data_IF_408370557478
#
_entry.id   IF_408370557478
#
_cell.length_a   1.000
_cell.length_b   1.000
_cell.length_c   1.000
_cell.angle_alpha   90.00
_cell.angle_beta   90.00
_cell.angle_gamma   90.00
#
_symmetry.space_group_name_H-M   'P 1'
#
loop_
_entity.id
_entity.type
_entity.pdbx_description
1 polymer ?
#
# COMPACT_ATOMS: atom_id res chain seq x y z
N UNK A 1 -51.59 -14.60 16.42
CA UNK A 1 -51.37 -13.85 15.08
C UNK A 1 -50.34 -12.16 15.89
N UNK A 2 -51.48 -11.34 16.67
CA UNK A 2 -50.89 -10.27 16.70
C UNK A 2 -49.84 -9.86 17.64
N UNK A 3 -49.62 -11.09 18.83
CA UNK A 3 -48.42 -11.56 19.24
C UNK A 3 -47.00 -11.03 18.48
N UNK A 4 -47.04 -12.20 17.60
CA UNK A 4 -45.74 -12.33 16.68
C UNK A 4 -45.60 -11.09 15.78
N UNK A 5 -46.97 -10.38 15.58
CA UNK A 5 -46.96 -9.03 14.62
C UNK A 5 -45.83 -7.83 15.32
N UNK A 6 -45.86 -7.88 16.34
CA UNK A 6 -45.70 -6.84 17.05
C UNK A 6 -43.97 -7.19 17.47
N UNK A 7 -43.61 -8.74 17.74
CA UNK A 7 -42.66 -8.87 17.93
C UNK A 7 -41.85 -8.95 16.89
N UNK A 8 -41.99 -9.07 15.69
CA UNK A 8 -41.48 -8.81 14.46
C UNK A 8 -41.04 -7.72 14.21
N UNK A 9 -42.22 -6.91 13.88
CA UNK A 9 -41.78 -5.05 13.96
C UNK A 9 -40.75 -4.49 15.16
N UNK A 10 -40.92 -5.19 16.38
CA UNK A 10 -39.78 -4.61 17.28
C UNK A 10 -38.62 -4.83 16.97
N UNK A 11 -37.93 -6.26 16.96
CA UNK A 11 -36.59 -6.96 16.18
C UNK A 11 -36.22 -5.73 14.73
N UNK A 12 -37.22 -5.70 14.05
CA UNK A 12 -36.93 -4.80 12.86
C UNK A 12 -36.51 -2.96 13.10
N UNK A 13 -37.14 -2.53 13.93
CA UNK A 13 -37.19 -1.24 14.25
C UNK A 13 -35.59 -1.71 15.26
N UNK A 14 -35.51 -2.55 16.26
CA UNK A 14 -34.42 -2.64 16.87
C UNK A 14 -33.16 -2.99 15.55
N UNK A 15 -32.98 -3.67 14.64
CA UNK A 15 -32.43 -3.75 13.98
C UNK A 15 -31.91 -2.24 13.03
N UNK A 16 -32.71 -2.16 12.63
CA UNK A 16 -32.78 -0.16 11.96
C UNK A 16 -31.91 0.44 12.77
N UNK A 17 -32.19 0.61 14.21
CA UNK A 17 -31.11 1.35 15.29
C UNK A 17 -30.12 0.87 15.55
N UNK A 18 -29.84 0.21 15.80
CA UNK A 18 -28.73 -0.39 15.61
C UNK A 18 -27.50 -0.53 14.49
N UNK A 19 -27.80 -0.84 13.02
CA UNK A 19 -27.51 -0.59 11.69
C UNK A 19 -27.11 1.04 11.54
N UNK A 20 -28.38 1.96 11.95
CA UNK A 20 -28.17 3.42 12.02
C UNK A 20 -27.33 3.84 12.82
N UNK A 21 -27.35 3.72 13.96
CA UNK A 21 -27.44 4.34 15.40
C UNK A 21 -25.88 3.71 16.43
N UNK A 22 -25.54 2.55 16.16
CA UNK A 22 -24.45 1.83 16.63
C UNK A 22 -23.10 2.35 16.51
N UNK A 23 -22.40 2.95 17.15
CA UNK A 23 -20.90 3.68 17.03
C UNK A 23 -20.07 2.71 16.41
N UNK A 24 -19.39 3.41 15.42
CA UNK A 24 -18.63 2.88 14.24
C UNK A 24 -17.29 3.57 14.38
N UNK A 25 -15.84 2.98 13.90
CA UNK A 25 -14.57 3.68 14.41
C UNK A 25 -14.16 5.16 13.57
N UNK A 26 -14.96 5.20 12.59
CA UNK A 26 -14.70 6.04 11.23
C UNK A 26 -15.69 7.14 11.07
N UNK A 27 -15.46 8.19 11.02
CA UNK A 27 -16.02 9.08 10.66
C UNK A 27 -16.23 9.99 9.03
N UNK A 28 -16.53 8.83 8.08
CA UNK A 28 -16.51 9.39 6.62
C UNK A 28 -16.77 10.59 6.36
N UNK A 29 -15.43 10.87 5.28
CA UNK A 29 -15.08 11.82 4.51
C UNK A 29 -15.94 12.04 3.26
N UNK A 30 -16.88 12.57 3.35
CA UNK A 30 -17.67 12.79 1.51
C UNK A 30 -16.53 13.19 0.36
N UNK A 31 -16.51 12.14 -0.55
CA UNK A 31 -15.45 12.54 -1.72
C UNK A 31 -16.52 11.71 -2.77
N UNK A 32 -16.28 12.58 -3.72
CA UNK A 32 -16.95 11.96 -5.24
C UNK A 32 -15.86 11.02 -6.11
N UNK A 33 -15.98 9.80 -5.88
CA UNK A 33 -15.07 9.11 -6.86
C UNK A 33 -15.82 9.45 -8.29
N UNK A 34 -14.51 9.39 -9.35
CA UNK A 34 -14.82 9.41 -10.46
C UNK A 34 -15.56 8.13 -10.95
N UNK A 35 -16.04 8.43 -12.01
CA UNK A 35 -16.20 7.65 -12.97
C UNK A 35 -14.75 6.75 -13.31
N UNK A 36 -15.20 5.30 -13.16
CA UNK A 36 -14.04 4.30 -13.16
C UNK A 36 -14.09 4.21 -15.31
N UNK A 37 -13.24 4.09 -15.71
CA UNK A 37 -13.29 4.10 -17.35
C UNK A 37 -13.25 2.60 -17.48
N UNK A 38 -13.58 1.72 -16.72
CA UNK A 38 -13.39 -0.36 -16.90
C UNK A 38 -11.92 -0.35 -17.25
N UNK A 39 -11.83 -1.46 -17.76
CA UNK A 39 -10.41 -2.03 -18.12
C UNK A 39 -10.27 -1.68 -19.84
N UNK A 40 -10.08 -0.38 -20.09
CA UNK A 40 -9.92 0.07 -21.52
C UNK A 40 -8.23 0.83 -21.98
N UNK A 41 -8.38 0.88 -22.79
CA UNK A 41 -7.31 1.87 -23.61
C UNK A 41 -5.79 1.13 -22.99
N UNK A 42 -5.12 1.70 -22.12
CA UNK A 42 -3.66 0.74 -21.55
C UNK A 42 -4.49 0.21 -21.10
N UNK A 43 -5.57 0.16 -19.97
CA UNK A 43 -5.64 -0.73 -18.90
C UNK A 43 -7.14 -1.98 -19.54
N UNK A 44 -7.09 -1.92 -21.07
CA UNK A 44 -7.27 -2.84 -21.60
C UNK A 44 -7.37 -4.33 -21.55
N UNK A 45 -8.31 -4.95 -20.64
CA UNK A 45 -8.64 -6.81 -20.39
C UNK A 45 -7.30 -7.71 -21.09
N UNK A 46 -6.60 -8.32 -19.92
CA UNK A 46 -5.49 -8.99 -20.78
C UNK A 46 -5.37 -10.40 -19.24
N UNK A 47 -4.27 -11.14 -19.58
CA UNK A 47 -4.30 -12.71 -19.22
C UNK A 47 -2.58 -12.51 -18.97
N UNK A 48 -2.28 -11.73 -18.99
CA UNK A 48 -0.54 -11.99 -18.61
C UNK A 48 -0.10 -12.40 -17.71
N UNK A 49 -0.98 -12.01 -16.40
CA UNK A 49 -0.28 -12.54 -15.27
C UNK A 49 -0.70 -13.94 -14.75
N UNK A 50 -1.65 -14.15 -15.77
CA UNK A 50 -1.97 -16.01 -15.41
C UNK A 50 -0.74 -16.93 -15.76
N UNK A 51 0.21 -17.22 -16.38
CA UNK A 51 1.27 -17.47 -16.56
C UNK A 51 2.35 -17.77 -15.35
N UNK A 52 2.53 -16.71 -14.06
CA UNK A 52 2.60 -16.75 -13.07
C UNK A 52 3.44 -18.06 -12.81
N UNK A 53 4.90 -18.14 -12.39
CA UNK A 53 5.68 -19.33 -11.72
C UNK A 53 5.23 -18.91 -10.14
N UNK A 54 5.59 -19.45 -9.51
CA UNK A 54 5.98 -19.68 -7.83
C UNK A 54 7.31 -20.18 -7.36
N UNK A 55 7.59 -18.84 -7.04
CA UNK A 55 8.58 -19.75 -5.96
C UNK A 55 8.18 -19.99 -4.44
N UNK A 56 8.83 -21.49 -4.32
CA UNK A 56 8.16 -21.78 -3.26
C UNK A 56 8.57 -21.15 -1.09
N UNK A 57 7.96 -20.58 -0.86
CA UNK A 57 8.50 -19.96 0.59
C UNK A 57 8.04 -20.76 2.16
N UNK A 58 7.68 -22.08 1.51
CA UNK A 58 7.56 -22.97 2.74
C UNK A 58 5.98 -22.38 3.74
N UNK A 59 6.55 -22.45 4.53
CA UNK A 59 5.09 -21.73 5.58
C UNK A 59 4.90 -19.65 5.53
N UNK A 60 5.87 -19.51 4.66
CA UNK A 60 5.56 -18.06 4.50
C UNK A 60 4.86 -17.44 3.37
N UNK A 61 3.98 -16.28 3.61
CA UNK A 61 2.77 -15.88 2.88
C UNK A 61 3.06 -14.26 3.13
N UNK A 62 2.63 -13.54 2.19
CA UNK A 62 2.74 -12.32 2.10
C UNK A 62 3.84 -11.90 1.31
N UNK A 63 4.39 -11.97 0.16
CA UNK A 63 5.84 -11.35 -0.13
C UNK A 63 5.41 -9.86 -0.59
N UNK A 64 5.44 -9.32 0.71
CA UNK A 64 4.56 -7.71 0.57
C UNK A 64 5.59 -6.97 -0.35
N UNK A 65 7.17 -6.89 0.07
CA UNK A 65 7.79 -6.39 -0.43
C UNK A 65 9.16 -7.24 -1.00
N UNK A 66 9.76 -6.95 -2.10
CA UNK A 66 10.88 -7.36 -2.42
C UNK A 66 12.05 -6.72 -3.38
N UNK A 67 13.13 -7.01 -3.26
CA UNK A 67 14.01 -5.96 -3.89
C UNK A 67 15.39 -7.02 -4.06
N UNK A 68 15.97 -6.53 -4.89
CA UNK A 68 17.39 -7.57 -5.23
C UNK A 68 18.68 -6.59 -4.59
N UNK A 69 19.12 -6.77 -3.50
CA UNK A 69 20.26 -6.33 -2.98
C UNK A 69 21.89 -6.40 -3.32
N UNK A 70 22.84 -5.27 -3.42
CA UNK A 70 23.97 -5.59 -4.18
C UNK A 70 24.72 -6.46 -3.84
N UNK A 71 24.74 -7.48 -2.82
CA UNK A 71 24.72 -8.83 -2.50
C UNK A 71 24.45 -9.87 -3.78
N UNK A 72 23.94 -9.76 -4.43
CA UNK A 72 23.00 -10.13 -5.69
C UNK A 72 21.69 -11.25 -5.10
N UNK A 73 21.47 -11.16 -3.82
CA UNK A 73 20.23 -11.68 -3.54
C UNK A 73 19.19 -10.95 -3.28
N UNK A 74 18.16 -11.91 -3.25
CA UNK A 74 16.51 -10.89 -2.88
C UNK A 74 16.14 -11.32 -1.44
N UNK A 75 15.48 -10.04 -1.19
CA UNK A 75 14.90 -10.14 0.26
C UNK A 75 13.42 -9.64 -0.33
N UNK A 76 12.61 -10.55 0.62
CA UNK A 76 11.54 -10.89 0.91
C UNK A 76 10.88 -10.55 2.14
N UNK A 77 10.11 -9.25 1.79
CA UNK A 77 9.03 -9.05 3.85
C UNK A 77 7.84 -9.93 3.54
N UNK A 78 7.81 -10.75 4.69
CA UNK A 78 6.50 -11.58 4.50
C UNK A 78 5.59 -11.49 5.88
N UNK A 79 4.51 -11.91 5.98
CA UNK A 79 3.81 -11.62 6.84
C UNK A 79 3.50 -12.15 8.31
N UNK A 80 4.64 -12.85 8.59
CA UNK A 80 5.22 -13.59 9.75
C UNK A 80 6.40 -12.42 10.89
N UNK A 81 6.44 -11.31 9.75
CA UNK A 81 7.55 -10.27 10.03
C UNK A 81 8.73 -11.13 9.92
N UNK A 82 9.15 -12.05 9.14
CA UNK A 82 10.57 -11.98 8.65
C UNK A 82 10.85 -11.13 7.67
N UNK A 83 12.06 -11.28 7.32
CA UNK A 83 12.79 -10.93 6.12
C UNK A 83 13.28 -11.96 5.59
N UNK A 84 13.02 -12.75 4.43
CA UNK A 84 13.52 -13.98 3.99
C UNK A 84 14.48 -13.19 2.93
N UNK A 85 15.78 -14.11 3.19
CA UNK A 85 16.65 -13.87 1.65
C UNK A 85 17.10 -15.19 1.04
N UNK A 86 17.23 -14.70 -0.23
CA UNK A 86 16.95 -15.83 -1.03
C UNK A 86 18.26 -15.36 -2.25
N UNK A 87 18.29 -16.77 -2.78
CA UNK A 87 19.17 -16.65 -4.61
C UNK A 87 18.18 -16.28 -4.95
N UNK A 88 18.00 -15.59 -6.44
CA UNK A 88 16.66 -14.86 -7.41
C UNK A 88 16.27 -15.88 -7.78
N UNK A 89 16.69 -17.28 -7.67
CA UNK A 89 16.06 -18.45 -8.14
C UNK A 89 15.32 -19.18 -6.88
N UNK A 90 15.12 -18.07 -5.72
CA UNK A 90 14.24 -19.33 -4.38
C UNK A 90 15.30 -20.23 -3.82
N UNK A 91 16.76 -20.63 -4.14
CA UNK A 91 17.65 -21.49 -3.90
C UNK A 91 17.93 -20.70 -2.41
N UNK A 92 18.95 -21.40 -1.88
CA UNK A 92 19.63 -20.77 -0.33
C UNK A 92 18.35 -19.56 0.60
N UNK A 93 17.46 -19.79 0.45
CA UNK A 93 16.56 -19.64 1.63
C UNK A 93 17.24 -19.09 2.95
N UNK A 94 16.87 -18.32 3.88
CA UNK A 94 17.40 -18.36 5.02
C UNK A 94 16.35 -16.86 5.70
N UNK A 95 15.70 -16.79 7.24
CA UNK A 95 15.53 -15.92 7.67
C UNK A 95 16.89 -14.98 7.89
N UNK A 96 16.93 -13.76 7.13
CA UNK A 96 17.83 -12.90 7.70
C UNK A 96 17.60 -12.28 9.03
N UNK A 97 16.24 -11.62 8.53
CA UNK A 97 15.52 -10.68 10.37
C UNK A 97 14.55 -11.24 10.60
N UNK A 98 13.99 -11.17 12.06
CA UNK A 98 12.62 -11.12 12.21
C UNK A 98 12.35 -10.02 13.26
N UNK A 99 11.54 -8.70 12.24
CA UNK A 99 11.42 -7.32 13.22
C UNK A 99 10.15 -7.78 14.26
N UNK A 100 10.30 -8.57 15.01
CA UNK A 100 8.83 -8.58 15.19
C UNK A 100 7.76 -7.79 15.42
N UNK A 101 7.22 -7.27 14.06
CA UNK A 101 6.40 -6.32 13.89
C UNK A 101 5.56 -6.79 12.55
N UNK A 102 5.51 -5.94 11.78
CA UNK A 102 5.20 -6.09 9.71
C UNK A 102 5.77 -4.67 8.85
N UNK A 103 6.72 -5.41 8.64
CA UNK A 103 7.25 -4.73 6.81
C UNK A 103 6.59 -4.67 6.08
N UNK A 104 6.02 -3.71 5.26
CA UNK A 104 5.24 -3.34 4.18
C UNK A 104 6.03 -2.63 2.98
N UNK A 105 7.45 -2.19 3.11
CA UNK A 105 8.21 -1.66 2.37
C UNK A 105 9.78 -1.24 2.68
N UNK A 106 10.96 -1.91 2.19
CA UNK A 106 12.16 -1.25 2.29
C UNK A 106 12.94 -0.66 1.19
N UNK A 107 13.95 -0.41 1.44
CA UNK A 107 14.68 -0.09 0.66
C UNK A 107 16.47 -0.42 1.65
N UNK A 108 17.44 -0.25 0.40
CA UNK A 108 18.97 -0.18 1.28
C UNK A 108 19.29 1.27 1.13
N UNK A 109 20.40 1.64 2.12
CA UNK A 109 21.06 2.83 2.10
C UNK A 109 22.22 2.40 1.60
N UNK A 110 23.32 3.60 1.34
CA UNK A 110 24.49 3.60 0.85
C UNK A 110 25.46 2.75 1.64
N UNK A 111 24.73 2.05 2.77
CA UNK A 111 25.68 1.78 3.32
C UNK A 111 25.31 -0.21 3.90
N UNK A 112 24.49 -0.64 2.92
CA UNK A 112 24.05 -1.29 2.40
C UNK A 112 22.87 -2.08 3.68
N UNK A 113 22.40 -1.29 4.48
CA UNK A 113 21.65 -1.30 5.68
C UNK A 113 19.82 -1.42 4.61
N UNK A 114 19.14 -2.38 5.35
CA UNK A 114 18.18 -2.21 4.78
C UNK A 114 17.42 -1.41 5.89
N UNK A 115 16.73 -0.78 5.10
CA UNK A 115 15.81 0.75 6.06
C UNK A 115 14.40 0.06 5.38
N UNK A 116 13.96 -0.33 6.48
CA UNK A 116 12.27 -0.94 6.36
C UNK A 116 11.00 0.33 7.22
N UNK A 117 9.64 0.37 6.33
CA UNK A 117 8.74 0.74 7.12
C UNK A 117 8.25 -0.25 7.70
N UNK A 118 8.23 -0.23 8.88
CA UNK A 118 7.41 -1.62 9.81
C UNK A 118 6.25 -0.66 9.84
N UNK A 119 5.22 -1.29 9.99
CA UNK A 119 3.59 -0.79 10.47
C UNK A 119 3.53 -1.04 11.94
N UNK A 120 4.11 -1.22 12.47
CA UNK A 120 3.55 -1.44 13.81
C UNK A 120 4.87 -0.94 14.78
N UNK A 121 5.86 -0.75 14.19
CA UNK A 121 7.02 0.04 14.83
C UNK A 121 7.98 1.41 14.26
N UNK A 122 7.27 1.79 13.58
CA UNK A 122 7.91 2.64 12.20
C UNK A 122 9.15 2.46 11.59
N UNK A 123 9.97 3.50 11.27
CA UNK A 123 11.07 3.83 10.50
C UNK A 123 12.21 2.85 10.93
N UNK A 124 12.67 1.69 10.73
CA UNK A 124 13.81 0.50 11.10
C UNK A 124 15.45 0.86 9.96
N UNK A 125 16.53 0.63 10.41
CA UNK A 125 17.34 0.00 10.00
C UNK A 125 17.55 -0.91 10.56
N UNK A 126 18.39 -1.96 9.50
CA UNK A 126 18.81 -3.56 10.07
C UNK A 126 19.91 -3.47 9.44
N UNK A 127 21.17 -3.52 10.05
CA UNK A 127 22.11 -3.81 9.59
C UNK A 127 22.77 -5.30 8.66
N UNK A 128 23.60 -5.18 8.20
CA UNK A 128 24.11 -6.57 7.68
C UNK A 128 24.48 -7.46 8.54
N UNK A 129 25.07 -6.62 10.08
CA UNK A 129 25.02 -7.84 10.78
C UNK A 129 23.63 -8.18 11.75
N UNK A 130 22.64 -7.58 10.92
CA UNK A 130 21.16 -8.24 11.39
C UNK A 130 20.42 -7.55 12.71
N UNK A 131 21.56 -6.87 13.50
CA UNK A 131 21.07 -5.53 14.47
C UNK A 131 20.02 -4.63 13.82
N UNK A 132 18.72 -4.91 14.62
CA UNK A 132 17.28 -4.08 14.24
C UNK A 132 17.43 -2.94 14.88
N UNK A 133 17.49 -1.84 14.47
CA UNK A 133 17.42 -0.05 15.12
C UNK A 133 15.99 0.48 14.89
N UNK A 134 15.37 1.05 15.53
CA UNK A 134 14.01 1.81 15.57
C UNK A 134 15.12 3.58 15.39
N UNK A 135 14.95 4.06 14.23
CA UNK A 135 14.69 5.09 14.15
C UNK A 135 14.44 6.47 14.05
N UNK A 136 12.75 5.80 13.75
CA UNK A 136 11.68 6.96 14.21
C UNK A 136 10.41 6.32 14.35
N UNK A 137 9.29 7.06 15.18
CA UNK A 137 8.10 6.02 15.32
C UNK A 137 7.04 7.33 15.88
N UNK A 138 7.83 8.74 16.02
CA UNK A 138 6.65 10.04 16.28
C UNK A 138 7.65 10.98 15.38
N UNK A 139 6.54 12.05 15.15
CA UNK A 139 7.07 13.35 14.64
C UNK A 139 6.66 14.44 14.86
N UNK A 140 7.02 15.66 15.08
CA UNK A 140 5.79 16.23 15.98
C UNK A 140 5.72 16.03 17.01
N UNK A 141 5.62 14.99 18.02
CA UNK A 141 5.24 14.35 19.51
C UNK A 141 3.81 13.49 18.58
N UNK A 142 3.26 13.49 17.20
CA UNK A 142 2.35 12.66 16.81
C UNK A 142 3.03 11.15 15.94
N UNK A 143 2.15 9.78 16.77
CA UNK A 143 3.37 8.80 16.48
C UNK A 143 3.40 8.83 14.99
N UNK A 144 4.07 8.02 14.29
CA UNK A 144 3.88 7.33 12.93
C UNK A 144 3.42 5.96 13.29
N UNK A 145 1.77 5.81 12.84
CA UNK A 145 1.05 4.49 13.02
C UNK A 145 1.26 3.62 12.41
N UNK A 146 1.46 4.17 10.80
CA UNK A 146 1.72 3.30 9.95
C UNK A 146 2.30 3.22 8.78
N UNK A 147 3.92 2.97 9.30
CA UNK A 147 5.06 3.29 8.35
C UNK A 147 4.44 2.35 7.03
N UNK A 148 4.80 2.55 5.93
CA UNK A 148 4.26 1.48 4.73
C UNK A 148 5.49 1.40 3.76
N UNK A 149 5.36 2.71 2.85
CA UNK A 149 6.86 2.08 1.84
C UNK A 149 7.52 3.29 2.78
N UNK A 150 9.01 3.07 2.26
CA UNK A 150 10.52 3.90 1.94
C UNK A 150 11.21 3.87 0.43
N UNK A 151 12.28 4.83 0.71
CA UNK A 151 13.03 4.87 -0.26
C UNK A 151 14.03 5.35 0.47
N UNK A 152 15.35 5.35 -0.08
CA UNK A 152 16.82 6.13 0.11
C UNK A 152 17.27 6.39 -0.91
N UNK A 153 17.37 8.31 -0.84
CA UNK A 153 18.35 9.02 -1.74
C UNK A 153 19.91 9.06 -1.27
N UNK A 154 20.09 9.00 -2.62
CA UNK A 154 21.41 9.24 -2.94
C UNK A 154 22.28 10.17 -1.70
N UNK A 155 21.55 10.97 -1.47
CA UNK A 155 22.47 12.30 -0.72
C UNK A 155 22.10 11.64 0.74
N UNK A 156 21.64 10.53 0.92
CA UNK A 156 21.39 9.11 2.38
C UNK A 156 20.30 9.75 3.45
N UNK A 157 19.30 10.95 2.67
CA UNK A 157 17.74 11.43 3.39
C UNK A 157 17.12 9.91 3.00
N UNK A 158 15.96 9.63 4.11
CA UNK A 158 15.27 8.76 3.36
C UNK A 158 13.76 9.37 3.60
N UNK A 159 13.02 8.64 2.57
CA UNK A 159 11.61 9.43 2.50
C UNK A 159 10.64 7.78 2.67
N UNK A 160 9.56 8.14 3.37
CA UNK A 160 8.83 7.47 3.58
C UNK A 160 7.55 7.75 3.78
N UNK A 161 6.27 6.64 3.96
CA UNK A 161 4.87 6.76 4.14
C UNK A 161 4.41 6.57 5.30
N UNK A 162 3.75 7.73 6.05
CA UNK A 162 2.88 7.00 6.99
C UNK A 162 1.37 6.87 6.60
N UNK A 163 0.44 5.91 6.76
CA UNK A 163 -0.02 5.57 5.50
C UNK A 163 -1.66 6.62 6.16
N UNK A 164 -1.81 6.04 7.56
CA UNK A 164 -3.22 6.89 8.52
C UNK A 164 -2.19 7.15 9.33
N UNK A 165 -2.60 8.30 10.38
CA UNK A 165 -2.73 9.45 11.43
C UNK A 165 -3.75 8.64 12.79
N UNK A 166 -4.72 7.81 12.14
CA UNK A 166 -6.29 7.16 12.35
C UNK A 166 -5.82 6.10 12.72
N UNK A 167 -6.04 4.99 11.92
CA UNK A 167 -5.79 3.39 11.92
C UNK A 167 -4.45 2.69 12.12
N UNK A 168 -3.66 2.81 12.88
CA UNK A 168 -3.01 1.81 13.24
C UNK A 168 -3.09 0.33 13.54
N UNK A 169 -2.44 -0.71 12.51
CA UNK A 169 -2.25 -1.51 12.38
C UNK A 169 -2.21 -2.56 13.37
N UNK A 170 -1.34 -2.58 14.80
CA UNK A 170 -1.48 -2.75 16.01
C UNK A 170 -2.73 -2.73 16.57
N UNK A 171 -3.56 -1.45 16.22
CA UNK A 171 -5.15 -1.37 16.81
C UNK A 171 -6.20 -1.89 16.31
N UNK A 172 -5.67 -1.94 15.47
CA UNK A 172 -7.09 -2.59 14.20
C UNK A 172 -7.51 -3.66 13.48
N UNK A 173 -6.72 -5.05 14.29
CA UNK A 173 -6.43 -6.04 13.87
C UNK A 173 -5.72 -6.71 12.45
N UNK A 174 -4.45 -5.92 12.05
CA UNK A 174 -4.10 -5.70 11.33
C UNK A 174 -3.65 -4.97 10.61
N UNK A 175 -2.83 -4.73 9.11
CA UNK A 175 -2.13 -3.76 8.09
C UNK A 175 -4.03 -3.72 6.86
N UNK A 176 -4.35 -5.37 6.45
CA UNK A 176 -5.34 -5.49 5.68
C UNK A 176 -6.66 -4.68 6.16
N UNK A 177 -6.73 -4.66 7.65
CA UNK A 177 -8.31 -4.86 8.47
C UNK A 177 -8.28 -3.12 8.72
N UNK A 178 -7.03 -2.41 9.16
CA UNK A 178 -7.09 -1.05 9.08
C UNK A 178 -6.74 -0.08 7.64
N UNK A 179 -6.62 -0.68 6.93
CA UNK A 179 -6.41 0.02 5.95
C UNK A 179 -7.94 0.28 4.97
N UNK A 180 -8.97 -0.80 5.63
CA UNK A 180 -10.24 -0.80 4.87
C UNK A 180 -10.96 -0.24 6.03
N UNK A 181 -10.68 0.63 7.43
CA UNK A 181 -11.70 1.25 8.06
C UNK A 181 -10.71 2.45 7.28
N UNK A 182 -9.22 3.35 6.91
CA UNK A 182 -9.15 4.50 6.58
C UNK A 182 -9.83 4.42 5.08
N UNK A 183 -9.98 3.63 3.85
CA UNK A 183 -10.41 3.31 3.18
C UNK A 183 -11.64 4.01 2.70
N UNK A 184 -12.51 3.25 3.76
CA UNK A 184 -13.95 3.62 4.41
C UNK A 184 -14.00 4.98 4.61
N UNK A 185 -13.20 5.45 5.64
CA UNK A 185 -13.20 6.90 5.84
C UNK A 185 -12.97 7.76 5.06
N UNK A 186 -11.63 7.61 3.83
CA UNK A 186 -11.39 8.63 3.65
C UNK A 186 -10.95 9.90 3.79
N UNK A 187 -10.53 10.11 4.99
CA UNK A 187 -9.82 11.12 5.66
C UNK A 187 -8.59 11.40 5.24
N UNK A 188 -7.97 12.56 4.96
CA UNK A 188 -6.77 12.95 3.99
C UNK A 188 -5.51 12.97 5.30
N UNK A 189 -5.57 12.45 6.32
CA UNK A 189 -4.22 11.80 7.42
C UNK A 189 -2.87 11.36 7.09
N UNK A 190 -2.92 10.42 5.74
CA UNK A 190 -1.64 9.92 5.48
C UNK A 190 -0.65 11.18 4.47
N UNK A 191 0.31 10.86 5.57
CA UNK A 191 1.92 11.58 5.35
C UNK A 191 3.18 11.13 4.86
N UNK A 192 3.90 12.17 3.80
CA UNK A 192 5.07 11.90 3.53
C UNK A 192 6.18 12.26 4.10
N UNK A 193 7.03 11.73 4.85
CA UNK A 193 8.27 12.15 5.95
C UNK A 193 9.25 12.13 4.99
N UNK A 194 10.73 12.84 5.42
CA UNK A 194 12.24 12.85 5.35
C UNK A 194 12.51 12.50 6.94
N UNK A 195 13.58 11.51 6.35
CA UNK A 195 14.50 11.44 7.46
C UNK A 195 15.95 11.76 7.18
N UNK A 196 16.24 12.70 8.30
CA UNK A 196 17.84 12.81 7.89
C UNK A 196 18.53 12.09 8.95
N UNK A 197 19.38 10.93 8.62
CA UNK A 197 20.01 10.40 9.27
C UNK A 197 21.42 11.16 10.03
N UNK A 198 21.72 11.96 9.25
CA UNK A 198 23.15 12.79 9.81
C UNK A 198 22.87 13.86 11.16
N UNK A 199 21.45 14.04 11.19
CA UNK A 199 20.64 15.56 12.32
C UNK A 199 19.98 14.30 12.97
N UNK A 200 19.24 13.41 12.81
CA UNK A 200 18.82 12.53 13.51
C UNK A 200 17.57 13.01 13.60
N UNK A 201 17.08 13.93 12.74
CA UNK A 201 15.92 14.36 12.44
C UNK A 201 14.65 14.20 11.71
N UNK A 202 13.23 14.20 11.68
CA UNK A 202 12.01 13.77 10.52
C UNK A 202 11.18 15.39 10.65
N UNK A 203 11.46 15.35 9.30
CA UNK A 203 10.14 16.77 8.98
C UNK A 203 8.89 15.91 8.41
N UNK A 204 7.92 16.39 7.97
CA UNK A 204 6.97 16.61 7.12
C UNK A 204 7.33 16.92 5.49
N UNK A 205 7.12 16.24 4.40
CA UNK A 205 7.58 16.94 3.55
C UNK A 205 6.06 17.04 2.92
N UNK A 206 5.15 16.17 2.78
CA UNK A 206 3.89 16.19 2.71
C UNK A 206 2.36 15.67 3.61
N UNK A 207 1.07 16.14 3.16
CA UNK A 207 0.06 15.51 4.36
C UNK A 207 -1.32 15.97 3.56
N UNK A 208 -2.15 15.41 4.05
CA UNK A 208 -3.00 15.53 3.22
C UNK A 208 -3.66 14.48 2.13
N UNK A 209 -2.83 12.96 1.97
CA UNK A 209 -3.22 11.92 1.53
C UNK A 209 -4.36 11.00 2.02
N UNK A 210 -5.39 10.58 0.94
CA UNK A 210 -6.27 9.31 1.74
C UNK A 210 -5.50 8.24 1.30
N UNK A 211 -4.77 7.74 2.63
CA UNK A 211 -4.02 6.40 2.75
C UNK A 211 -2.80 6.81 2.16
N UNK A 212 -1.83 7.18 2.09
CA UNK A 212 -0.77 7.61 1.84
C UNK A 212 0.03 6.09 1.27
N UNK A 213 0.76 5.85 0.28
CA UNK A 213 1.28 3.99 0.26
C UNK A 213 2.92 4.18 -0.25
N UNK A 214 2.05 3.40 -1.61
CA UNK A 214 3.66 3.72 -1.88
C UNK A 214 4.90 5.00 -2.36
N UNK A 215 6.24 4.63 -2.07
CA UNK A 215 6.79 5.74 -2.58
C UNK A 215 7.99 5.56 -3.36
N UNK A 216 8.33 5.88 -4.51
CA UNK A 216 9.77 6.18 -5.35
C UNK A 216 10.36 7.52 -5.41
N UNK A 217 11.51 7.65 -5.48
CA UNK A 217 12.32 9.01 -5.94
C UNK A 217 12.31 8.72 -7.53
N UNK A 218 12.23 10.19 -8.40
CA UNK A 218 12.37 10.23 -9.03
C UNK A 218 13.80 9.95 -10.38
N UNK A 219 14.33 9.74 -10.93
CA UNK A 219 15.83 9.43 -11.49
C UNK A 219 16.77 10.84 -10.99
N UNK A 220 16.23 12.00 -11.05
CA UNK A 220 16.72 12.79 -10.55
C UNK A 220 16.80 13.32 -9.11
N UNK A 221 16.32 12.29 -8.46
CA UNK A 221 15.71 12.68 -6.70
C UNK A 221 14.95 13.79 -6.68
N UNK A 222 14.17 14.75 -7.54
CA UNK A 222 13.49 16.26 -7.32
C UNK A 222 12.22 15.99 -6.89
N UNK A 223 11.82 14.58 -7.30
CA UNK A 223 10.32 14.59 -7.03
C UNK A 223 10.19 12.90 -6.76
N UNK A 224 9.15 12.50 -5.54
CA UNK A 224 8.53 12.26 -4.84
C UNK A 224 7.54 11.63 -5.63
N UNK A 225 7.30 9.94 -6.26
CA UNK A 225 6.10 9.29 -6.44
C UNK A 225 5.02 8.98 -5.44
N UNK A 226 3.99 9.37 -5.27
CA UNK A 226 3.13 8.32 -3.78
C UNK A 226 2.29 8.23 -4.48
N UNK A 227 1.37 6.93 -3.90
CA UNK A 227 0.52 6.25 -3.90
C UNK A 227 -0.46 6.96 -3.42
N UNK A 228 -1.80 7.34 -3.76
CA UNK A 228 -2.85 8.22 -2.43
C UNK A 228 -4.42 6.92 -2.98
N UNK A 229 -3.69 5.61 -2.62
CA UNK A 229 -4.61 4.37 -2.30
C UNK A 229 -6.16 4.60 -2.23
N UNK A 230 -6.80 5.30 -1.08
CA UNK A 230 -8.24 5.67 -1.24
C UNK A 230 -8.35 6.49 -2.07
N UNK A 231 -8.08 7.12 -3.46
CA UNK A 231 -8.54 8.00 -4.39
C UNK A 231 -7.56 7.63 -5.31
N UNK A 232 -7.57 6.48 -5.52
CA UNK A 232 -6.69 5.71 -6.87
C UNK A 232 -5.58 6.60 -7.95
N UNK A 233 -5.05 7.01 -6.96
CA UNK A 233 -4.14 8.13 -8.17
C UNK A 233 -2.42 8.21 -7.49
N UNK A 234 -2.16 8.61 -8.44
CA UNK A 234 -0.51 8.62 -7.98
C UNK A 234 0.54 10.05 -8.42
N UNK A 235 0.72 10.46 -7.12
CA UNK A 235 1.19 12.16 -6.78
C UNK A 235 2.56 12.16 -7.45
N UNK A 236 2.73 13.30 -7.63
CA UNK A 236 4.10 13.80 -8.15
C UNK A 236 4.47 14.88 -7.37
N UNK A 237 5.36 15.16 -5.72
CA UNK A 237 5.45 15.66 -4.92
C UNK A 237 7.34 16.08 -5.17
N UNK A 238 7.14 17.20 -5.09
CA UNK A 238 9.06 18.12 -5.04
C UNK A 238 9.16 17.75 -3.58
N UNK A 239 10.63 17.05 -3.42
CA UNK A 239 11.63 16.52 -2.60
C UNK A 239 11.69 18.28 -1.62
N UNK A 240 11.72 19.05 -2.16
CA UNK A 240 11.91 20.44 -1.37
C UNK A 240 10.81 20.87 -0.67
N UNK A 241 9.25 20.09 -1.09
CA UNK A 241 8.33 20.39 -0.28
C UNK A 241 8.42 20.79 1.44
N UNK A 242 7.62 21.08 1.72
CA UNK A 242 8.19 21.75 3.33
C UNK A 242 6.35 21.50 4.28
N UNK A 243 5.85 20.32 4.69
CA UNK A 243 4.53 20.62 5.17
C UNK A 243 3.46 20.88 4.35
N UNK A 244 3.68 20.75 3.04
CA UNK A 244 2.54 21.19 2.39
C UNK A 244 1.55 20.44 1.89
N UNK A 245 0.29 20.63 2.44
CA UNK A 245 -1.05 20.02 2.49
C UNK A 245 -1.10 19.85 0.83
N UNK A 246 -1.63 18.83 0.33
CA UNK A 246 -1.85 18.44 -1.30
C UNK A 246 -3.48 18.87 -1.31
N UNK A 247 -4.35 18.84 -0.49
CA UNK A 247 -5.82 19.29 -0.51
C UNK A 247 -6.00 20.64 -0.92
N UNK A 248 -4.45 21.43 -0.93
CA UNK A 248 -4.61 23.18 -1.11
C UNK A 248 -4.34 23.55 -2.49
N UNK A 249 -4.37 22.96 -2.83
CA UNK A 249 -2.95 22.92 -4.66
C UNK A 249 -1.69 23.65 -3.98
N UNK A 250 -0.58 23.49 -4.78
CA UNK A 250 0.31 23.75 -5.10
C UNK A 250 1.31 23.64 -6.52
N UNK A 251 2.23 24.42 -6.80
CA UNK A 251 3.26 24.28 -7.53
C UNK A 251 3.85 23.24 -7.65
N UNK A 252 4.25 22.44 -6.17
CA UNK A 252 4.98 21.59 -5.70
C UNK A 252 4.15 20.56 -5.54
N UNK A 253 3.27 20.11 -5.87
CA UNK A 253 2.59 18.75 -5.85
C UNK A 253 1.57 19.02 -6.84
N UNK A 254 1.36 18.12 -7.93
CA UNK A 254 0.50 17.31 -8.73
C UNK A 254 0.27 16.13 -9.27
N UNK A 255 -1.33 16.01 -9.36
CA UNK A 255 -1.39 14.52 -9.98
C UNK A 255 -1.04 13.96 -11.09
N UNK A 256 0.10 13.06 -11.61
CA UNK A 256 0.71 12.09 -12.68
C UNK A 256 -0.43 11.19 -13.07
N UNK A 257 -0.66 10.38 -12.43
CA UNK A 257 -2.22 9.45 -12.48
C UNK A 257 -3.10 9.34 -12.19
N UNK A 258 -4.72 9.58 -12.52
CA UNK A 258 -5.42 9.68 -11.70
C UNK A 258 -6.44 8.86 -12.36
N UNK A 259 -7.88 8.18 -11.36
CA UNK A 259 -9.37 7.76 -11.65
C UNK A 259 -7.96 6.15 -12.24
N UNK A 260 -7.09 5.91 -11.75
CA UNK A 260 -6.70 4.13 -11.85
C UNK A 260 -7.77 3.22 -11.78
N UNK A 261 -7.49 1.82 -12.35
CA UNK A 261 -8.62 0.84 -12.52
C UNK A 261 -8.57 -0.13 -11.20
N UNK A 262 -7.61 0.18 -9.95
CA UNK A 262 -7.69 -0.12 -8.66
C UNK A 262 -7.35 0.65 -7.85
N UNK A 263 -7.43 0.03 -6.39
CA UNK A 263 -6.38 0.80 -5.33
C UNK A 263 -4.75 0.37 -5.65
N UNK A 264 -4.39 1.78 -5.68
CA UNK A 264 -2.45 1.84 -5.81
C UNK A 264 -1.78 1.02 -4.75
N UNK A 265 -0.63 0.40 -4.61
CA UNK A 265 0.07 -0.23 -3.55
C UNK A 265 1.02 0.35 -3.41
N UNK A 266 2.21 -0.45 -3.53
CA UNK A 266 3.48 -0.30 -3.55
C UNK A 266 4.07 0.42 -4.96
N UNK A 267 5.44 1.40 -5.04
CA UNK A 267 6.01 1.67 -5.79
C UNK A 267 7.53 1.16 -6.04
N UNK A 268 7.80 0.53 -7.02
CA UNK A 268 9.01 -0.06 -7.18
C UNK A 268 9.89 0.47 -8.73
N UNK A 269 10.80 0.92 -8.68
CA UNK A 269 11.71 1.49 -9.71
C UNK A 269 12.18 0.20 -10.54
N UNK A 270 11.93 0.23 -11.80
CA UNK A 270 12.30 -1.02 -12.97
C UNK A 270 13.46 -0.03 -13.65
N UNK A 271 13.45 -0.84 -14.72
CA UNK A 271 14.34 -0.69 -15.78
C UNK A 271 14.15 0.18 -16.62
N UNK A 272 15.52 0.93 -17.09
CA UNK A 272 15.13 1.74 -17.98
C UNK A 272 14.12 3.02 -17.54
N UNK A 273 14.44 3.52 -16.40
CA UNK A 273 14.02 4.39 -15.71
C UNK A 273 12.24 4.25 -15.37
N UNK A 274 11.36 3.10 -15.41
CA UNK A 274 10.14 3.12 -15.68
C UNK A 274 9.83 2.50 -13.61
N UNK A 275 8.63 2.88 -13.17
CA UNK A 275 7.62 2.54 -12.06
C UNK A 275 7.11 1.56 -12.40
N UNK A 276 7.08 0.47 -11.47
CA UNK A 276 6.00 -0.76 -11.63
C UNK A 276 5.36 -0.06 -10.27
N UNK A 277 3.69 -0.67 -10.12
CA UNK A 277 2.64 -0.12 -9.16
C UNK A 277 1.99 -1.85 -9.61
N UNK A 278 1.51 -1.92 -7.79
CA UNK A 278 0.50 -2.90 -7.73
C UNK A 278 -0.87 -2.31 -7.24
N UNK A 279 -1.64 -3.10 -7.73
CA UNK A 279 -3.28 -3.12 -7.27
C UNK A 279 -3.77 -4.07 -6.34
N UNK A 280 -3.86 -3.65 -5.37
CA UNK A 280 -4.46 -4.48 -4.02
C UNK A 280 -5.53 -4.91 -4.46
N UNK A 281 -6.60 -4.48 -5.04
CA UNK A 281 -7.89 -4.64 -5.15
C UNK A 281 -8.13 -4.00 -6.52
N UNK A 282 -9.29 -4.46 -7.73
CA UNK A 282 -9.82 -3.46 -8.48
C UNK A 282 -10.95 -2.81 -8.03
N UNK A 283 -11.45 -1.75 -8.45
CA UNK A 283 -12.42 -0.92 -8.39
C UNK A 283 -13.33 -1.82 -8.19
N UNK A 284 -14.66 -1.04 -6.99
CA UNK A 284 -15.88 -1.78 -6.99
C UNK A 284 -16.73 -0.86 -7.14
N UNK A 285 -17.76 -1.03 -8.14
CA UNK A 285 -19.12 -0.18 -8.61
C UNK A 285 -20.32 0.48 -7.02
N UNK A 286 -20.36 -0.64 -6.09
CA UNK A 286 -21.21 -0.34 -5.34
C UNK A 286 -20.10 0.58 -3.76
N UNK A 287 -18.64 0.07 -3.78
CA UNK A 287 -18.12 0.76 -2.95
C UNK A 287 -17.77 2.26 -3.59
N UNK A 288 -17.94 2.61 -5.24
CA UNK A 288 -17.70 4.05 -5.64
C UNK A 288 -18.93 4.79 -5.27
N UNK A 289 -20.26 4.05 -5.66
CA UNK A 289 -21.17 4.63 -5.55
C UNK A 289 -21.64 5.12 -4.03
N UNK A 290 -20.94 4.77 -3.01
CA UNK A 290 -21.19 4.96 -1.90
C UNK A 290 -20.07 5.98 -1.34
N UNK A 291 -19.27 6.72 -2.11
CA UNK A 291 -18.26 7.27 -1.81
C UNK A 291 -18.63 8.66 -1.38
N UNK A 292 -19.88 8.99 -1.24
CA UNK A 292 -20.33 10.41 -1.48
C UNK A 292 -21.36 9.95 -0.09
N UNK A 293 -21.41 8.75 0.14
CA UNK A 293 -22.24 8.73 1.51
C UNK A 293 -22.07 8.03 2.55
N UNK A 294 -21.73 9.36 3.53
CA UNK A 294 -21.00 8.80 5.23
C UNK A 294 -22.00 7.81 5.28
N UNK A 295 -22.76 8.05 5.92
CA UNK A 295 -24.12 7.29 6.45
C UNK A 295 -24.11 5.62 6.07
N UNK A 296 -24.65 5.10 4.62
CA UNK A 296 -24.28 4.06 3.75
C UNK A 296 -23.00 3.59 4.53
N UNK A 297 -21.49 4.05 3.99
CA UNK A 297 -20.42 3.50 4.90
C UNK A 297 -20.19 3.41 6.13
N UNK A 298 -20.96 4.11 7.55
CA UNK A 298 -20.92 3.52 8.48
C UNK A 298 -22.24 2.69 8.53
N UNK A 299 -22.98 2.28 7.96
CA UNK A 299 -24.04 1.39 7.95
C UNK A 299 -23.06 -0.21 7.04
N UNK A 300 -22.64 -0.44 6.27
CA UNK A 300 -21.59 -1.35 6.01
C UNK A 300 -20.67 -1.56 6.82
N UNK A 301 -20.18 -1.09 7.35
CA UNK A 301 -19.43 -1.77 8.70
C UNK A 301 -20.09 -2.18 9.88
N UNK A 302 -21.41 -1.81 10.09
CA UNK A 302 -22.56 -2.60 10.91
C UNK A 302 -22.79 -4.39 9.99
N UNK A 303 -22.64 -4.21 9.31
CA UNK A 303 -23.12 -5.83 8.78
C UNK A 303 -21.63 -6.44 8.84
N UNK A 304 -22.13 -7.82 9.15
CA UNK A 304 -21.40 -9.15 9.06
C UNK A 304 -20.41 -8.97 7.57
N UNK A 305 -19.21 -9.11 8.23
CA UNK A 305 -18.11 -9.23 6.83
C UNK A 305 -18.39 -9.53 5.36
N UNK A 306 -19.01 -10.50 5.99
CA UNK A 306 -19.49 -11.91 4.08
C UNK A 306 -20.61 -10.70 3.80
N UNK A 307 -20.83 -9.62 4.21
CA UNK A 307 -22.11 -8.87 3.27
C UNK A 307 -21.29 -7.66 2.86
N UNK A 308 -19.69 -7.01 3.13
CA UNK A 308 -19.35 -6.56 2.87
C UNK A 308 -18.79 -6.65 1.34
N UNK A 309 -18.68 -4.79 0.78
CA UNK A 309 -19.23 -5.40 -0.96
C UNK A 309 -17.32 -5.59 -1.53
N UNK A 310 -16.69 -6.29 -0.95
CA UNK A 310 -14.80 -6.44 -0.93
C UNK A 310 -14.99 -6.82 -2.41
N UNK A 311 -13.83 -6.18 -3.60
CA UNK A 311 -13.93 -6.90 -4.67
C UNK A 311 -13.20 -8.19 -4.31
N UNK A 312 -13.55 -9.00 -5.37
CA UNK A 312 -12.64 -10.28 -5.67
C UNK A 312 -11.11 -9.75 -6.02
N UNK A 313 -10.47 -11.29 -6.01
CA UNK A 313 -9.07 -11.01 -5.97
C UNK A 313 -8.59 -10.89 -7.54
N UNK A 314 -7.98 -10.38 -7.98
CA UNK A 314 -7.04 -9.50 -9.44
C UNK A 314 -6.09 -9.67 -9.13
N UNK A 315 -5.37 -10.38 -9.97
CA UNK A 315 -3.86 -9.36 -10.26
C UNK A 315 -3.91 -8.25 -11.25
N UNK A 316 -3.41 -7.56 -10.63
CA UNK A 316 -3.30 -6.09 -11.60
C UNK A 316 -1.42 -5.62 -11.51
N UNK A 317 -0.52 -5.01 -12.09
CA UNK A 317 0.49 -4.90 -11.90
C UNK A 317 0.64 -3.88 -13.28
N UNK A 318 1.14 -2.91 -13.04
CA UNK A 318 1.39 -1.64 -14.10
C UNK A 318 2.73 -1.10 -14.10
N UNK A 319 3.32 -0.66 -15.31
CA UNK A 319 4.87 0.20 -15.51
C UNK A 319 4.04 1.21 -16.12
N UNK A 320 4.87 2.50 -15.69
CA UNK A 320 5.01 3.77 -16.59
C UNK A 320 5.81 4.71 -15.88
N UNK A 321 5.97 5.41 -17.41
CA UNK A 321 7.20 6.79 -17.09
C UNK A 321 6.71 7.95 -15.83
N UNK A 322 8.18 8.59 -16.06
CA UNK A 322 7.75 9.82 -14.57
C UNK A 322 6.75 10.62 -15.27
N UNK A 323 6.67 10.73 -16.65
CA UNK A 323 5.22 11.51 -17.56
C UNK A 323 4.46 11.07 -17.42
N UNK A 324 4.06 9.85 -17.10
CA UNK A 324 2.90 9.30 -16.55
C UNK A 324 2.37 7.82 -17.76
N UNK A 325 3.21 8.06 -18.52
CA UNK A 325 3.17 7.39 -19.90
C UNK A 325 2.87 5.45 -18.94
N UNK A 326 1.87 4.76 -19.40
CA UNK A 326 1.68 3.34 -19.00
C UNK A 326 2.48 2.68 -19.69
N UNK A 327 3.55 1.84 -20.03
CA UNK A 327 4.69 1.33 -20.93
C UNK A 327 3.85 -0.58 -20.53
N UNK A 328 3.78 -1.00 -19.53
CA UNK A 328 2.52 -2.20 -19.20
C UNK A 328 1.82 -2.09 -18.67
N UNK A 329 1.00 -3.04 -18.68
CA UNK A 329 -0.40 -3.85 -17.85
C UNK A 329 -0.33 -5.14 -18.07
N UNK A 330 -0.04 -6.06 -16.91
CA UNK A 330 0.15 -7.08 -16.94
C UNK A 330 -1.62 -7.48 -15.79
N UNK A 331 -2.35 -8.04 -16.12
CA UNK A 331 -3.07 -8.84 -15.22
C UNK A 331 -3.74 -10.21 -15.34
N UNK A 332 -4.23 -10.49 -14.34
CA UNK A 332 -4.88 -11.99 -13.91
C UNK A 332 -6.21 -11.92 -13.01
N UNK A 333 -7.17 -11.72 -13.99
CA UNK A 333 -8.84 -11.79 -14.20
C UNK A 333 -9.06 -12.94 -13.07
N UNK A 334 -8.84 -13.80 -13.23
CA UNK A 334 -8.81 -15.05 -11.98
C UNK A 334 -8.52 -14.59 -11.36
N UNK A 335 -7.81 -13.87 -10.59
CA UNK A 335 -7.27 -14.10 -9.60
C UNK A 335 -6.59 -15.09 -8.77
N UNK A 336 -5.34 -15.73 -9.42
CA UNK A 336 -5.37 -17.06 -8.73
C UNK A 336 -3.48 -16.34 -8.27
N UNK A 337 -2.84 -15.06 -8.55
CA UNK A 337 -2.21 -14.39 -7.54
C UNK A 337 -2.66 -13.05 -7.21
N UNK A 338 -3.04 -13.33 -6.03
CA UNK A 338 -4.34 -12.20 -5.16
C UNK A 338 -3.39 -11.13 -4.75
N UNK A 339 -4.31 -9.74 -4.49
CA UNK A 339 -3.35 -8.68 -3.45
C UNK A 339 -2.00 -8.31 -4.42
N UNK A 340 -1.73 -8.02 -5.64
CA UNK A 340 -0.48 -7.63 -6.31
C UNK A 340 -0.02 -6.33 -5.44
N UNK A 341 1.26 -6.11 -5.13
CA UNK A 341 1.38 -5.16 -4.42
C UNK A 341 2.43 -4.01 -5.06
N UNK A 342 3.37 -4.88 -5.71
CA UNK A 342 4.42 -4.01 -6.98
C UNK A 342 4.81 -5.01 -7.86
N UNK A 343 6.20 -5.09 -8.26
CA UNK A 343 6.65 -5.63 -9.23
C UNK A 343 8.60 -5.41 -9.01
N UNK A 344 8.94 -6.37 -8.57
CA UNK A 344 10.63 -6.10 -8.79
C UNK A 344 11.19 -6.70 -10.10
N UNK A 345 11.26 -5.95 -10.57
CA UNK A 345 11.99 -6.10 -12.32
C UNK A 345 13.62 -6.44 -12.07
N UNK A 346 14.00 -7.29 -13.03
CA UNK A 346 15.25 -7.53 -13.11
C UNK A 346 15.48 -8.06 -14.94
N UNK A 347 16.82 -7.85 -15.68
CA UNK A 347 17.28 -7.79 -16.98
C UNK A 347 16.23 -9.26 -17.18
N UNK A 348 16.29 -10.66 -16.31
CA UNK A 348 15.84 -11.85 -16.41
C UNK A 348 13.99 -11.88 -16.29
N UNK A 349 13.51 -11.58 -15.12
CA UNK A 349 12.46 -12.14 -14.41
C UNK A 349 12.04 -10.75 -13.86
N UNK A 350 10.37 -11.01 -13.81
CA UNK A 350 9.56 -9.71 -12.94
C UNK A 350 9.33 -10.95 -11.75
N UNK A 351 9.30 -10.37 -10.66
CA UNK A 351 9.02 -10.59 -9.14
C UNK A 351 7.67 -9.90 -8.86
N UNK A 352 6.49 -10.82 -9.06
CA UNK A 352 5.31 -9.98 -8.41
C UNK A 352 5.30 -10.12 -6.85
N UNK A 353 4.97 -9.04 -6.46
CA UNK A 353 4.73 -9.04 -4.79
C UNK A 353 3.03 -8.75 -4.67
N UNK A 354 3.08 -9.51 -3.46
CA UNK A 354 1.69 -10.16 -3.09
C UNK A 354 1.78 -9.43 -1.39
N UNK A 355 0.42 -9.16 -0.79
CA UNK A 355 0.17 -9.56 0.25
C UNK A 355 -0.27 -10.82 0.99
N UNK A 356 -0.78 -11.47 0.66
CA UNK A 356 -1.01 -12.71 0.79
C UNK A 356 -0.77 -13.91 0.19
N UNK A 357 -0.10 -13.84 -1.07
CA UNK A 357 -0.04 -15.10 -1.64
C UNK A 357 0.90 -15.82 -0.77
N UNK A 358 1.12 -17.70 -1.73
CA UNK A 358 1.77 -18.73 -0.38
C UNK A 358 2.98 -18.93 -1.17
N UNK A 359 3.47 -17.57 -2.46
CA UNK A 359 4.58 -17.85 -2.63
C UNK A 359 5.08 -16.37 -3.66
N UNK A 360 6.51 -16.58 -3.69
CA UNK A 360 6.89 -15.40 -4.53
C UNK A 360 6.29 -15.43 -6.03
N UNK A 361 5.66 -14.86 -6.56
CA UNK A 361 5.27 -15.01 -8.37
C UNK A 361 6.23 -14.00 -9.16
N UNK A 362 6.62 -14.97 -10.17
CA UNK A 362 7.88 -14.56 -11.33
C UNK A 362 6.98 -14.84 -12.62
N UNK A 363 7.39 -13.82 -13.70
CA UNK A 363 7.50 -14.43 -15.14
C UNK A 363 8.85 -13.74 -15.22
N UNK A 364 9.38 -14.81 -16.84
CA UNK A 364 11.04 -14.44 -17.29
C UNK A 364 10.36 -12.70 -18.58
N UNK A 365 11.57 -12.66 -18.40
CA UNK A 365 11.24 -11.09 -19.34
C UNK A 365 11.69 -10.79 -20.77
#
# INVERSE_FOLDING_TARGET
>A
MKKTGWTLIIAMLALAAYLILWPVPVEPISWQAPAAPGYTGPHAANDRLSGIRLIDLGDETGPEHVALARDGKLYAAMASGNIVRMNPDGTAQEVFVNTGGRVLGFDFDAADNLIAADAMKGLLSIGPDRAVRVLINTVNGDPVRYANAVTAAANGKIYFTDASTRFAPKDWGGTFAASILDIMEQSPTGRVLEYDPSRKTTRIVARGLSFANGIALSQDEQTLFVNETGRYRVWKIAVTANDLDVTQGSPQAAVLLDNLPGYPDNLMRGLDGRLWLGFAKPRNPVIDAMSDKPLLRKVTLRLPRALWPVPKAYGHVIAFNEDGTVTADLQDPIGAYPETTAVTETPERLYIQSLHAKGLGWLAR
#
